data_IF_264559015923
#
_entry.id   IF_264559015923
#
_cell.length_a   1.000
_cell.length_b   1.000
_cell.length_c   1.000
_cell.angle_alpha   90.00
_cell.angle_beta   90.00
_cell.angle_gamma   90.00
#
_symmetry.space_group_name_H-M   'P 1'
#
loop_
_entity.id
_entity.type
_entity.pdbx_description
1 polymer ?
#
# COMPACT_ATOMS: atom_id res chain seq x y z
N UNK A 1 -97.95 -112.81 -18.18
CA UNK A 1 -99.36 -112.63 -17.80
C UNK A 1 -100.36 -111.33 -18.34
N UNK A 2 -100.81 -111.49 -19.45
CA UNK A 2 -101.50 -112.41 -19.88
C UNK A 2 -102.64 -112.23 -21.27
N UNK A 3 -102.43 -113.60 -22.22
CA UNK A 3 -103.33 -114.16 -23.26
C UNK A 3 -104.47 -114.66 -22.60
N UNK A 4 -105.21 -115.47 -22.89
CA UNK A 4 -106.14 -114.57 -23.98
C UNK A 4 -107.86 -114.72 -24.42
N UNK A 5 -108.34 -114.70 -25.44
CA UNK A 5 -109.49 -115.18 -26.03
C UNK A 5 -111.08 -115.01 -25.29
N UNK A 6 -112.03 -115.16 -26.01
CA UNK A 6 -113.62 -114.95 -26.05
C UNK A 6 -114.09 -116.41 -26.47
N UNK A 7 -115.45 -116.87 -27.11
CA UNK A 7 -116.33 -116.42 -27.80
C UNK A 7 -117.84 -116.05 -27.63
N UNK A 8 -118.63 -115.67 -28.49
CA UNK A 8 -119.80 -116.25 -28.70
C UNK A 8 -120.94 -115.52 -28.00
N UNK A 9 -122.61 -115.34 -28.14
CA UNK A 9 -123.93 -115.24 -28.03
C UNK A 9 -125.08 -114.72 -28.36
N UNK A 10 -125.28 -115.41 -29.42
CA UNK A 10 -126.71 -115.58 -29.82
C UNK A 10 -127.59 -114.26 -30.92
N UNK A 11 -128.88 -114.65 -31.51
CA UNK A 11 -129.32 -114.34 -32.57
C UNK A 11 -130.69 -113.63 -32.46
N UNK A 12 -131.52 -113.46 -33.37
CA UNK A 12 -132.84 -112.95 -34.10
C UNK A 12 -133.27 -111.94 -33.02
N UNK A 13 -134.30 -110.89 -33.64
CA UNK A 13 -135.23 -110.67 -34.78
C UNK A 13 -136.46 -109.42 -34.72
N UNK A 14 -136.65 -109.27 -35.78
CA UNK A 14 -137.83 -108.02 -36.35
C UNK A 14 -138.11 -107.36 -35.12
N UNK A 15 -137.67 -106.12 -35.19
CA UNK A 15 -138.56 -105.11 -34.35
C UNK A 15 -138.05 -103.79 -35.69
N UNK A 16 -139.66 -102.99 -35.54
CA UNK A 16 -139.43 -102.10 -36.41
C UNK A 16 -138.81 -100.73 -36.39
N UNK A 17 -137.97 -100.42 -36.99
CA UNK A 17 -137.03 -98.92 -37.16
C UNK A 17 -138.23 -98.05 -37.64
N UNK A 18 -138.05 -97.04 -36.19
CA UNK A 18 -138.14 -95.74 -35.90
C UNK A 18 -138.00 -95.18 -34.91
N UNK A 19 -135.99 -94.78 -34.56
CA UNK A 19 -135.73 -94.57 -33.37
C UNK A 19 -136.15 -93.06 -33.37
N UNK A 20 -136.51 -91.99 -32.86
CA UNK A 20 -137.00 -90.90 -33.00
C UNK A 20 -135.51 -89.40 -32.43
N UNK A 21 -134.63 -90.00 -31.92
CA UNK A 21 -133.44 -89.67 -31.39
C UNK A 21 -132.57 -88.80 -32.15
N UNK A 22 -132.59 -89.39 -33.46
CA UNK A 22 -131.31 -89.18 -34.79
C UNK A 22 -131.23 -87.61 -34.54
N UNK A 23 -132.26 -86.88 -34.76
CA UNK A 23 -132.55 -85.45 -34.55
C UNK A 23 -131.67 -84.73 -33.62
N UNK A 24 -131.91 -85.56 -32.67
CA UNK A 24 -130.98 -84.79 -30.94
C UNK A 24 -129.76 -85.43 -31.49
N UNK A 25 -128.92 -86.02 -32.31
CA UNK A 25 -127.67 -86.40 -32.08
C UNK A 25 -127.07 -85.93 -33.57
N UNK A 26 -128.01 -85.27 -34.44
CA UNK A 26 -127.31 -84.66 -35.29
C UNK A 26 -127.30 -83.00 -34.84
N UNK A 27 -128.21 -82.57 -34.02
CA UNK A 27 -127.92 -81.28 -32.95
C UNK A 27 -126.78 -81.55 -32.34
N UNK A 28 -126.39 -82.55 -31.56
CA UNK A 28 -125.06 -82.71 -30.61
C UNK A 28 -124.00 -82.73 -31.53
N UNK A 29 -124.08 -83.36 -33.11
CA UNK A 29 -122.70 -83.38 -33.49
C UNK A 29 -122.98 -81.81 -33.94
N UNK A 30 -123.62 -81.51 -34.50
CA UNK A 30 -123.93 -79.87 -34.74
C UNK A 30 -123.35 -78.82 -34.13
N UNK A 31 -123.65 -78.69 -32.60
CA UNK A 31 -123.25 -78.12 -31.29
C UNK A 31 -121.78 -78.84 -31.08
N UNK A 32 -121.25 -79.70 -31.09
CA UNK A 32 -119.93 -80.66 -31.11
C UNK A 32 -119.18 -79.88 -32.12
N UNK A 33 -119.32 -79.76 -33.24
CA UNK A 33 -118.85 -79.22 -34.15
C UNK A 33 -118.36 -77.90 -34.38
N UNK A 34 -119.59 -77.16 -34.07
CA UNK A 34 -119.51 -76.05 -33.37
C UNK A 34 -118.90 -75.41 -32.43
N UNK A 35 -118.48 -75.99 -31.25
CA UNK A 35 -117.82 -76.29 -29.96
C UNK A 35 -116.11 -76.27 -30.44
N UNK A 36 -116.15 -77.14 -31.51
CA UNK A 36 -114.93 -77.88 -31.86
C UNK A 36 -114.12 -76.60 -32.64
N UNK A 37 -114.62 -75.96 -33.68
CA UNK A 37 -114.74 -74.99 -34.67
C UNK A 37 -114.35 -73.62 -33.61
N UNK A 38 -115.35 -73.42 -32.91
CA UNK A 38 -114.95 -72.49 -31.92
C UNK A 38 -113.32 -72.27 -31.21
N UNK A 39 -112.99 -73.43 -30.42
CA UNK A 39 -112.13 -74.03 -29.74
C UNK A 39 -110.38 -73.94 -30.94
N UNK A 40 -110.80 -74.42 -32.13
CA UNK A 40 -109.74 -73.66 -33.12
C UNK A 40 -108.98 -72.71 -33.13
N UNK A 41 -110.61 -71.67 -33.57
CA UNK A 41 -110.52 -70.45 -33.63
C UNK A 41 -110.34 -69.40 -32.58
N UNK A 42 -110.21 -69.85 -31.21
CA UNK A 42 -110.14 -69.56 -30.12
C UNK A 42 -108.50 -69.83 -30.06
N UNK A 43 -108.07 -71.17 -30.25
CA UNK A 43 -106.42 -71.28 -30.06
C UNK A 43 -105.90 -70.66 -31.32
N UNK A 44 -106.29 -70.82 -32.38
CA UNK A 44 -105.78 -70.36 -33.66
C UNK A 44 -105.82 -68.26 -33.19
N UNK A 45 -106.54 -67.84 -32.80
CA UNK A 45 -106.63 -66.32 -32.23
C UNK A 45 -105.37 -66.33 -31.08
N UNK A 46 -105.32 -67.10 -30.15
CA UNK A 46 -104.51 -67.47 -28.94
C UNK A 46 -103.28 -67.31 -29.56
N UNK A 47 -102.74 -68.36 -30.20
CA UNK A 47 -101.40 -68.47 -31.11
C UNK A 47 -101.13 -67.30 -32.03
N UNK A 48 -101.72 -66.29 -33.01
CA UNK A 48 -101.54 -64.91 -33.05
C UNK A 48 -101.31 -63.73 -32.05
N UNK A 49 -102.26 -64.17 -31.11
CA UNK A 49 -101.93 -62.81 -30.23
C UNK A 49 -100.88 -63.20 -29.57
N UNK A 50 -100.29 -64.30 -29.32
CA UNK A 50 -98.75 -64.68 -28.84
C UNK A 50 -97.80 -64.60 -29.61
N UNK A 51 -97.89 -64.89 -31.10
CA UNK A 51 -97.32 -64.63 -32.15
C UNK A 51 -96.56 -62.82 -32.09
N UNK A 52 -98.02 -62.16 -32.18
CA UNK A 52 -97.31 -60.91 -32.14
C UNK A 52 -96.84 -60.37 -30.98
N UNK A 53 -96.98 -60.71 -30.14
CA UNK A 53 -96.47 -60.28 -28.90
C UNK A 53 -95.02 -60.64 -28.42
N UNK A 54 -94.69 -62.01 -28.58
CA UNK A 54 -93.42 -62.37 -29.12
C UNK A 54 -92.44 -61.56 -29.96
N UNK A 55 -93.29 -61.27 -31.07
CA UNK A 55 -92.55 -60.38 -32.21
C UNK A 55 -91.88 -59.12 -31.69
N UNK A 56 -93.23 -58.50 -31.25
CA UNK A 56 -93.13 -57.04 -30.51
C UNK A 56 -92.00 -56.99 -29.24
N UNK A 57 -91.85 -58.33 -28.76
CA UNK A 57 -90.44 -58.16 -27.05
C UNK A 57 -89.30 -58.36 -28.12
N UNK A 58 -89.23 -59.38 -29.55
CA UNK A 58 -88.24 -59.71 -29.97
C UNK A 58 -87.44 -58.09 -30.75
N UNK A 59 -88.24 -57.53 -31.16
CA UNK A 59 -88.31 -56.35 -31.59
C UNK A 59 -87.97 -55.24 -30.74
N UNK A 60 -88.04 -55.39 -29.66
CA UNK A 60 -87.58 -54.51 -28.98
C UNK A 60 -86.39 -54.88 -27.83
N UNK A 61 -86.33 -56.16 -27.92
CA UNK A 61 -84.68 -56.52 -27.47
C UNK A 61 -84.17 -56.64 -28.73
N UNK A 62 -83.81 -56.07 -29.90
CA UNK A 62 -83.07 -56.24 -30.56
C UNK A 62 -82.92 -54.45 -30.77
N UNK A 63 -84.03 -53.61 -30.19
CA UNK A 63 -83.53 -52.24 -30.44
C UNK A 63 -82.88 -51.66 -29.33
N UNK A 64 -83.15 -52.36 -28.11
CA UNK A 64 -82.31 -52.29 -26.77
C UNK A 64 -80.56 -52.51 -26.90
N UNK A 65 -80.35 -53.85 -28.04
CA UNK A 65 -79.31 -54.58 -28.11
C UNK A 65 -78.71 -53.39 -29.26
N UNK A 66 -79.12 -52.72 -30.42
CA UNK A 66 -78.97 -51.97 -31.43
C UNK A 66 -78.55 -50.61 -30.42
N UNK A 67 -79.40 -50.05 -30.16
CA UNK A 67 -78.92 -48.46 -28.97
C UNK A 67 -77.54 -49.25 -27.95
N UNK A 68 -78.04 -49.90 -27.47
CA UNK A 68 -76.89 -50.52 -26.63
C UNK A 68 -75.11 -50.76 -26.92
N UNK A 69 -75.07 -50.95 -28.23
CA UNK A 69 -74.07 -51.24 -29.29
C UNK A 69 -73.91 -49.63 -29.57
N UNK A 70 -74.91 -49.27 -30.12
CA UNK A 70 -74.39 -47.63 -30.41
C UNK A 70 -74.05 -46.43 -29.30
N UNK A 71 -74.25 -46.93 -28.20
CA UNK A 71 -73.73 -46.02 -27.15
C UNK A 71 -72.35 -46.22 -26.73
N UNK A 72 -72.26 -47.79 -26.61
CA UNK A 72 -70.87 -48.21 -26.53
C UNK A 72 -70.14 -48.08 -27.97
N UNK A 73 -70.19 -47.86 -29.06
CA UNK A 73 -69.53 -46.95 -29.81
C UNK A 73 -69.38 -45.31 -29.81
N UNK A 74 -69.88 -44.75 -28.78
CA UNK A 74 -70.30 -43.50 -28.88
C UNK A 74 -69.30 -43.41 -27.54
N UNK A 75 -69.45 -44.40 -26.65
CA UNK A 75 -68.16 -44.35 -25.62
C UNK A 75 -66.92 -44.53 -25.83
N UNK A 76 -66.76 -45.44 -26.72
CA UNK A 76 -65.00 -45.66 -27.88
C UNK A 76 -64.77 -44.73 -28.30
N UNK A 77 -65.55 -43.80 -29.13
CA UNK A 77 -64.96 -42.91 -29.74
C UNK A 77 -65.19 -41.68 -29.25
N UNK A 78 -65.71 -41.43 -27.70
CA UNK A 78 -65.18 -40.18 -27.31
C UNK A 78 -63.95 -41.19 -26.51
N UNK A 79 -63.70 -41.36 -26.07
CA UNK A 79 -62.15 -42.62 -24.99
C UNK A 79 -61.15 -42.04 -26.14
N UNK A 80 -61.34 -42.74 -27.44
CA UNK A 80 -59.83 -42.12 -28.19
C UNK A 80 -59.99 -40.85 -28.84
N UNK A 81 -60.83 -39.90 -28.66
CA UNK A 81 -60.83 -38.54 -28.78
C UNK A 81 -59.89 -37.69 -27.58
N UNK A 82 -60.30 -38.51 -26.05
CA UNK A 82 -59.47 -38.01 -25.33
C UNK A 82 -58.05 -38.48 -25.12
N UNK A 83 -57.65 -39.87 -25.88
CA UNK A 83 -56.37 -40.26 -25.96
C UNK A 83 -55.28 -39.73 -27.29
N UNK A 84 -56.32 -39.39 -28.25
CA UNK A 84 -55.44 -38.44 -29.10
C UNK A 84 -55.13 -37.08 -28.67
N UNK A 85 -56.05 -36.10 -28.17
CA UNK A 85 -56.11 -34.98 -27.44
C UNK A 85 -54.80 -35.22 -26.12
N UNK A 86 -54.49 -36.13 -25.55
CA UNK A 86 -53.70 -36.27 -24.33
C UNK A 86 -52.30 -36.35 -25.08
N UNK A 87 -51.94 -36.92 -25.67
CA UNK A 87 -50.76 -37.71 -26.98
C UNK A 87 -50.57 -35.94 -27.02
N UNK A 88 -51.49 -35.55 -27.87
CA UNK A 88 -51.18 -34.46 -28.59
C UNK A 88 -50.90 -33.26 -28.09
N UNK A 89 -51.39 -32.92 -26.93
CA UNK A 89 -51.07 -31.84 -26.10
C UNK A 89 -49.51 -32.07 -24.99
N UNK A 90 -49.71 -33.87 -24.93
CA UNK A 90 -48.47 -33.89 -23.85
C UNK A 90 -47.41 -33.76 -24.98
N UNK A 91 -47.00 -34.24 -25.86
CA UNK A 91 -45.88 -34.29 -26.87
C UNK A 91 -45.83 -32.41 -27.65
N UNK A 92 -46.95 -31.65 -27.35
CA UNK A 92 -46.43 -29.78 -27.95
C UNK A 92 -46.02 -29.43 -26.58
N UNK A 93 -46.81 -29.56 -25.49
CA UNK A 93 -45.97 -29.27 -24.40
C UNK A 93 -44.70 -29.63 -23.74
N UNK A 94 -44.40 -30.79 -24.00
CA UNK A 94 -43.32 -31.08 -23.33
C UNK A 94 -42.25 -30.36 -24.29
N UNK A 95 -42.33 -30.45 -25.78
CA UNK A 95 -41.10 -29.72 -26.77
C UNK A 95 -41.58 -28.67 -26.57
N UNK A 96 -42.34 -27.68 -26.54
CA UNK A 96 -42.11 -26.29 -26.27
C UNK A 96 -41.26 -25.88 -25.05
N UNK A 97 -41.71 -26.66 -23.65
CA UNK A 97 -40.75 -26.61 -22.59
C UNK A 97 -39.51 -27.23 -22.78
N UNK A 98 -38.98 -27.92 -23.56
CA UNK A 98 -37.42 -28.37 -23.99
C UNK A 98 -36.59 -27.45 -24.92
N UNK A 99 -37.78 -27.03 -25.43
CA UNK A 99 -36.90 -25.51 -26.38
C UNK A 99 -36.92 -24.53 -25.73
N UNK A 100 -37.62 -24.12 -24.80
CA UNK A 100 -37.85 -22.79 -23.94
C UNK A 100 -36.48 -22.97 -22.83
N UNK A 101 -36.53 -24.15 -22.24
CA UNK A 101 -35.20 -24.27 -21.27
C UNK A 101 -34.11 -24.55 -21.93
N UNK A 102 -33.67 -25.07 -23.27
CA UNK A 102 -32.71 -25.29 -24.34
C UNK A 102 -32.38 -23.34 -24.31
N UNK A 103 -33.05 -22.63 -24.55
CA UNK A 103 -33.00 -21.30 -24.95
C UNK A 103 -32.41 -20.65 -24.00
N UNK A 104 -33.00 -20.79 -22.45
CA UNK A 104 -32.65 -20.72 -21.23
C UNK A 104 -31.47 -20.96 -20.71
N UNK A 105 -30.75 -22.19 -21.08
CA UNK A 105 -29.72 -22.77 -20.34
C UNK A 105 -28.67 -21.65 -21.65
N UNK A 106 -28.96 -21.72 -23.06
CA UNK A 106 -28.06 -20.75 -24.07
C UNK A 106 -27.61 -19.40 -23.31
N UNK A 107 -29.05 -18.90 -23.21
CA UNK A 107 -28.71 -17.39 -22.65
C UNK A 107 -27.96 -17.59 -21.22
N UNK A 108 -28.15 -18.36 -20.21
CA UNK A 108 -27.01 -18.30 -18.94
C UNK A 108 -25.94 -18.50 -19.56
N UNK A 109 -25.49 -19.73 -20.38
CA UNK A 109 -24.19 -20.20 -20.98
C UNK A 109 -23.46 -18.66 -21.37
N UNK A 110 -24.04 -18.17 -22.30
CA UNK A 110 -24.04 -16.98 -22.66
C UNK A 110 -23.40 -15.92 -21.60
N UNK A 111 -24.39 -15.75 -20.91
CA UNK A 111 -23.83 -14.66 -20.04
C UNK A 111 -22.70 -14.77 -18.94
N UNK A 112 -22.69 -16.59 -18.54
CA UNK A 112 -21.46 -17.34 -18.00
C UNK A 112 -20.02 -16.51 -18.58
N UNK A 113 -20.29 -17.22 -19.71
CA UNK A 113 -18.76 -16.94 -20.43
C UNK A 113 -18.65 -15.17 -20.66
N UNK A 114 -19.56 -14.39 -20.99
CA UNK A 114 -19.35 -12.60 -21.04
C UNK A 114 -18.98 -12.17 -19.57
N UNK A 115 -19.14 -12.75 -18.24
CA UNK A 115 -18.90 -12.45 -16.98
C UNK A 115 -17.41 -12.89 -17.04
N UNK A 116 -17.11 -14.16 -17.40
CA UNK A 116 -15.88 -14.60 -17.01
C UNK A 116 -14.65 -14.28 -18.19
N UNK A 117 -15.89 -13.66 -18.83
CA UNK A 117 -14.86 -12.96 -19.66
C UNK A 117 -14.18 -11.61 -19.82
N UNK A 118 -15.31 -10.80 -18.49
CA UNK A 118 -14.99 -9.35 -17.13
C UNK A 118 -13.87 -9.73 -16.83
N UNK A 119 -14.42 -10.80 -16.31
CA UNK A 119 -13.24 -11.25 -14.93
C UNK A 119 -12.09 -11.10 -15.38
N UNK A 120 -11.97 -12.33 -16.34
CA UNK A 120 -10.52 -12.24 -17.15
C UNK A 120 -9.91 -11.12 -17.55
N UNK A 121 -10.64 -9.96 -17.92
CA UNK A 121 -9.48 -8.52 -18.22
C UNK A 121 -9.67 -7.79 -16.93
N UNK A 122 -10.49 -8.31 -15.69
CA UNK A 122 -10.15 -7.36 -14.45
C UNK A 122 -8.86 -7.94 -13.71
N UNK A 123 -8.71 -9.56 -14.16
CA UNK A 123 -7.76 -9.89 -13.31
C UNK A 123 -6.25 -9.43 -14.26
N UNK A 124 -6.78 -9.25 -15.85
CA UNK A 124 -5.48 -8.94 -16.09
C UNK A 124 -4.81 -7.30 -16.02
N UNK A 125 -5.82 -6.20 -16.15
CA UNK A 125 -5.67 -5.16 -15.55
C UNK A 125 -4.93 -4.88 -14.40
N UNK A 126 -5.22 -5.60 -13.53
CA UNK A 126 -4.85 -5.85 -11.90
C UNK A 126 -3.22 -6.39 -11.51
N UNK A 127 -2.97 -7.37 -12.50
CA UNK A 127 -1.96 -8.15 -12.80
C UNK A 127 -0.86 -6.92 -13.19
N UNK A 128 -1.04 -6.01 -14.35
CA UNK A 128 -0.66 -5.17 -15.09
C UNK A 128 -0.11 -3.69 -13.81
N UNK A 129 -1.06 -3.47 -13.19
CA UNK A 129 -1.32 -2.27 -11.85
C UNK A 129 -0.68 -3.27 -11.21
N UNK A 130 -0.20 -4.41 -10.42
CA UNK A 130 0.49 -5.00 -9.85
C UNK A 130 2.18 -4.72 -10.08
N UNK A 131 2.28 -5.44 -11.62
CA UNK A 131 3.38 -5.09 -11.87
C UNK A 131 4.12 -3.85 -11.83
N UNK A 132 3.92 -2.75 -12.65
CA UNK A 132 3.74 -1.33 -12.73
C UNK A 132 3.99 -0.71 -11.32
N UNK A 133 3.38 -1.04 -10.64
CA UNK A 133 3.52 -0.47 -8.79
C UNK A 133 5.09 -1.20 -8.11
N UNK A 134 5.10 -2.66 -8.59
CA UNK A 134 6.83 -2.92 -8.12
C UNK A 134 7.63 -2.48 -8.92
N UNK A 135 7.36 -2.16 -10.50
CA UNK A 135 8.65 -1.47 -11.35
C UNK A 135 9.06 -0.13 -10.67
N UNK A 136 7.81 0.58 -10.54
CA UNK A 136 7.87 2.09 -9.65
C UNK A 136 7.95 1.65 -8.28
N UNK A 137 8.32 1.08 -7.22
CA UNK A 137 8.88 0.53 -6.16
C UNK A 137 10.43 0.47 -6.59
N UNK A 138 10.66 -0.84 -7.28
CA UNK A 138 12.05 -1.02 -7.51
C UNK A 138 13.09 0.44 -8.20
N UNK A 139 12.34 1.37 -9.20
CA UNK A 139 13.00 2.05 -9.51
C UNK A 139 13.31 3.29 -8.21
N UNK A 140 12.37 3.27 -7.43
CA UNK A 140 12.61 4.35 -6.29
C UNK A 140 13.56 4.34 -5.21
N UNK A 141 13.43 2.85 -5.28
CA UNK A 141 14.48 1.91 -4.15
C UNK A 141 15.61 2.39 -4.42
N UNK A 142 15.52 1.90 -6.31
CA UNK A 142 16.94 2.08 -6.77
C UNK A 142 18.00 3.86 -6.65
N UNK A 143 16.97 4.46 -7.32
CA UNK A 143 17.22 6.10 -7.01
C UNK A 143 17.58 6.43 -5.74
N UNK A 144 16.97 6.24 -4.77
CA UNK A 144 17.41 6.14 -2.92
C UNK A 144 18.44 5.75 -2.87
N UNK A 145 18.99 4.54 -3.33
CA UNK A 145 20.38 4.18 -2.72
C UNK A 145 21.43 4.82 -3.73
N UNK A 146 21.33 5.30 -5.22
CA UNK A 146 22.07 5.98 -5.45
C UNK A 146 22.17 7.09 -4.99
N UNK A 147 21.13 7.81 -4.59
CA UNK A 147 21.32 9.21 -3.76
C UNK A 147 22.23 9.51 -2.39
N UNK A 148 21.67 8.03 -1.90
CA UNK A 148 22.27 7.78 -0.46
C UNK A 148 23.94 7.10 -0.87
N UNK A 149 24.32 6.73 -2.42
CA UNK A 149 25.79 6.44 -2.33
C UNK A 149 26.57 7.90 -2.71
N UNK A 150 25.64 8.67 -3.43
CA UNK A 150 26.26 10.07 -3.65
C UNK A 150 26.42 10.60 -2.36
N UNK A 151 25.77 11.45 -1.54
CA UNK A 151 25.72 11.80 -0.44
C UNK A 151 27.00 11.26 0.19
N UNK A 152 27.01 10.11 0.32
CA UNK A 152 27.98 9.77 1.18
C UNK A 152 29.69 9.75 0.48
N UNK A 153 29.53 9.76 -1.22
CA UNK A 153 30.99 10.48 -1.37
C UNK A 153 30.72 11.99 -1.62
N UNK A 154 30.02 12.62 -1.83
CA UNK A 154 29.83 13.83 -1.58
C UNK A 154 30.90 14.45 -0.04
N UNK A 155 30.29 13.78 1.07
CA UNK A 155 30.36 14.01 2.28
C UNK A 155 32.05 13.44 2.67
N UNK A 156 32.13 12.43 1.91
CA UNK A 156 33.19 12.17 1.76
C UNK A 156 34.68 12.94 1.70
N UNK A 157 34.48 13.59 0.21
CA UNK A 157 34.95 14.67 -0.17
C UNK A 157 34.59 15.81 0.17
N UNK A 158 33.80 16.28 0.78
CA UNK A 158 33.74 17.67 1.87
C UNK A 158 34.58 17.44 2.94
N UNK A 159 34.72 16.56 3.75
CA UNK A 159 35.44 16.10 5.04
C UNK A 159 36.93 16.00 4.63
N UNK A 160 37.23 15.29 3.42
CA UNK A 160 38.81 15.44 2.82
C UNK A 160 39.25 17.06 2.20
N UNK A 161 38.23 18.04 1.29
CA UNK A 161 38.86 19.52 1.46
C UNK A 161 38.92 20.08 2.60
N UNK A 162 37.68 19.73 3.67
CA UNK A 162 38.18 20.46 4.80
C UNK A 162 39.44 20.37 5.68
N UNK A 163 39.88 19.08 5.64
CA UNK A 163 41.37 18.16 6.16
C UNK A 163 42.06 19.12 5.58
N UNK A 164 42.22 19.24 4.44
CA UNK A 164 43.31 19.68 3.24
C UNK A 164 43.77 21.16 3.52
N UNK A 165 42.28 21.89 3.28
CA UNK A 165 42.25 23.73 3.59
C UNK A 165 42.53 23.66 4.76
N UNK A 166 42.15 23.06 6.02
CA UNK A 166 42.65 23.16 7.28
C UNK A 166 44.56 23.00 7.47
N UNK A 167 45.07 21.89 7.02
CA UNK A 167 46.27 21.81 6.89
C UNK A 167 46.87 23.33 6.02
N UNK A 168 46.53 23.23 5.03
CA UNK A 168 47.11 24.32 3.89
C UNK A 168 46.97 25.74 4.91
N UNK A 169 45.75 25.83 5.89
CA UNK A 169 45.68 26.91 6.74
C UNK A 169 47.08 27.01 7.67
N UNK A 170 47.26 25.97 8.59
CA UNK A 170 47.92 25.68 9.37
C UNK A 170 49.61 26.15 8.95
N UNK A 171 49.55 25.79 7.92
CA UNK A 171 51.00 25.56 6.62
C UNK A 171 51.42 27.24 6.65
N UNK A 172 50.34 27.92 6.07
CA UNK A 172 50.37 29.41 5.95
C UNK A 172 50.29 30.12 6.96
N UNK A 173 49.81 29.66 8.40
CA UNK A 173 50.00 30.50 9.59
C UNK A 173 51.76 30.18 10.26
N UNK A 174 51.76 29.03 10.27
CA UNK A 174 53.40 29.04 10.37
C UNK A 174 54.31 29.63 9.44
N UNK A 175 54.21 29.68 8.40
CA UNK A 175 55.11 30.26 7.66
C UNK A 175 55.23 31.93 7.66
N UNK A 176 54.14 32.37 7.70
CA UNK A 176 53.62 33.77 8.37
C UNK A 176 54.44 34.35 9.72
N UNK A 177 54.21 33.57 10.58
CA UNK A 177 54.99 33.58 12.04
C UNK A 177 56.67 33.52 11.44
N UNK A 178 56.81 32.57 10.78
CA UNK A 178 58.27 32.15 10.61
C UNK A 178 59.48 33.77 9.62
N UNK A 179 57.86 34.21 8.83
CA UNK A 179 58.89 35.66 8.38
C UNK A 179 58.57 36.95 8.78
N UNK A 180 57.70 36.79 9.70
CA UNK A 180 57.84 37.51 11.28
C UNK A 180 59.17 37.71 11.87
N UNK A 181 59.74 36.51 12.30
CA UNK A 181 60.62 36.12 12.79
C UNK A 181 61.99 36.38 11.93
N UNK A 182 62.06 36.15 11.21
CA UNK A 182 63.20 36.34 10.46
C UNK A 182 63.58 37.50 9.85
N UNK A 183 62.03 38.45 9.48
CA UNK A 183 62.35 39.95 9.53
C UNK A 183 62.91 40.61 11.27
N UNK A 184 62.15 40.11 12.08
CA UNK A 184 62.32 40.58 13.40
C UNK A 184 64.21 40.66 13.57
N UNK A 185 64.56 39.30 13.43
CA UNK A 185 65.76 39.29 13.25
C UNK A 185 66.79 40.33 12.97
N UNK A 186 66.69 40.30 11.35
CA UNK A 186 67.07 41.13 10.50
C UNK A 186 67.11 42.37 10.77
N UNK A 187 66.32 42.58 11.57
CA UNK A 187 65.75 44.34 12.30
C UNK A 187 67.21 44.58 13.22
N UNK A 188 67.33 43.44 14.22
CA UNK A 188 68.13 43.45 15.37
C UNK A 188 69.36 43.10 14.70
N UNK A 189 69.64 42.61 13.61
CA UNK A 189 70.94 42.33 13.06
C UNK A 189 71.39 43.65 12.58
N UNK A 190 70.64 44.13 11.70
CA UNK A 190 71.05 45.57 11.36
C UNK A 190 71.18 46.73 12.02
N UNK A 191 70.84 46.88 13.26
CA UNK A 191 70.87 47.69 14.21
C UNK A 191 72.45 47.59 14.62
N UNK A 192 72.39 46.02 15.35
CA UNK A 192 73.82 45.66 16.05
C UNK A 192 74.74 46.04 14.84
N UNK A 193 74.83 45.89 14.02
CA UNK A 193 76.03 46.16 12.99
C UNK A 193 76.38 47.83 12.70
N UNK A 194 74.93 48.38 12.67
CA UNK A 194 74.78 50.38 12.88
C UNK A 194 75.70 50.73 14.14
N UNK A 195 74.58 49.95 15.27
CA UNK A 195 75.66 50.21 16.84
C UNK A 195 77.10 50.03 16.99
N UNK A 196 77.64 48.76 16.50
CA UNK A 196 78.91 48.29 16.59
C UNK A 196 80.05 49.53 15.29
N UNK A 197 79.51 49.77 14.10
CA UNK A 197 80.36 50.61 13.11
C UNK A 197 80.61 51.93 13.83
N UNK A 198 79.14 52.72 14.48
CA UNK A 198 79.47 53.50 15.33
C UNK A 198 80.48 53.72 16.52
N UNK A 199 80.24 52.62 17.44
CA UNK A 199 81.38 52.49 18.62
C UNK A 199 82.75 51.97 18.05
N UNK A 200 82.82 51.65 16.87
CA UNK A 200 84.55 51.45 16.09
C UNK A 200 84.70 52.65 15.65
N UNK A 201 83.88 53.36 14.98
CA UNK A 201 84.25 54.92 15.01
C UNK A 201 84.55 56.05 15.97
N UNK A 202 84.16 55.92 16.97
CA UNK A 202 84.66 56.54 18.25
C UNK A 202 85.49 55.98 18.49
N UNK A 203 86.36 54.26 18.38
CA UNK A 203 87.10 53.98 19.35
C UNK A 203 88.52 53.97 18.24
N UNK A 204 88.52 54.18 17.32
CA UNK A 204 89.63 54.88 16.00
C UNK A 204 89.87 56.35 15.80
N UNK A 205 88.60 56.79 15.83
CA UNK A 205 88.92 58.48 15.39
C UNK A 205 88.76 59.72 16.88
N UNK A 206 88.00 58.94 17.79
CA UNK A 206 87.85 59.96 19.30
C UNK A 206 88.53 59.21 20.42
N UNK A 207 89.15 58.16 20.54
CA UNK A 207 89.66 57.34 21.11
C UNK A 207 89.77 57.74 23.30
N UNK A 208 89.55 59.28 23.19
CA UNK A 208 89.76 59.52 25.07
C UNK A 208 88.22 60.35 25.02
N UNK A 209 87.63 61.41 23.93
CA UNK A 209 86.74 61.75 23.98
C UNK A 209 85.29 61.45 24.56
N UNK A 210 84.86 60.00 24.31
CA UNK A 210 83.46 59.47 24.14
C UNK A 210 83.43 58.27 25.10
N UNK A 211 83.83 58.39 26.84
CA UNK A 211 84.13 57.25 27.10
C UNK A 211 82.36 57.05 28.04
N UNK A 212 81.77 57.59 28.49
CA UNK A 212 80.52 57.30 28.75
C UNK A 212 79.58 57.12 28.04
N UNK A 213 79.49 57.79 26.50
CA UNK A 213 78.68 57.27 25.28
C UNK A 213 78.64 55.79 24.85
N UNK A 214 80.40 55.21 24.86
CA UNK A 214 80.34 53.91 24.58
C UNK A 214 79.97 53.08 25.69
N UNK A 215 79.84 53.33 26.79
CA UNK A 215 79.75 52.63 27.73
C UNK A 215 77.47 52.76 28.03
N UNK A 216 77.15 53.57 27.72
CA UNK A 216 76.28 53.93 27.05
C UNK A 216 75.26 53.00 26.41
N UNK A 217 76.29 52.58 24.99
CA UNK A 217 76.00 52.07 23.67
C UNK A 217 75.82 50.63 24.15
N UNK A 218 76.80 50.18 25.22
CA UNK A 218 77.06 48.86 25.04
C UNK A 218 76.22 48.43 25.82
N UNK A 219 75.52 48.86 26.97
CA UNK A 219 74.40 48.75 27.80
C UNK A 219 72.77 48.71 26.56
N UNK A 220 72.88 49.61 25.68
CA UNK A 220 71.75 49.59 24.68
C UNK A 220 71.91 48.01 24.19
N UNK A 221 73.11 47.52 23.30
CA UNK A 221 72.92 46.39 23.20
C UNK A 221 72.89 45.21 24.09
N UNK A 222 73.37 45.08 25.19
CA UNK A 222 73.31 44.30 26.13
C UNK A 222 71.60 44.35 26.74
N UNK A 223 70.85 44.84 26.32
CA UNK A 223 69.79 44.92 25.89
C UNK A 223 68.83 44.40 25.25
N UNK A 224 69.03 44.82 23.90
CA UNK A 224 68.45 44.15 22.94
C UNK A 224 68.87 42.78 22.73
N UNK A 225 70.48 42.55 22.76
CA UNK A 225 70.72 40.97 22.64
C UNK A 225 69.59 40.09 24.16
N UNK A 226 69.19 40.64 24.91
CA UNK A 226 68.44 39.98 25.86
C UNK A 226 67.12 40.09 25.09
N UNK A 227 66.63 40.84 24.67
CA UNK A 227 65.15 41.15 24.23
C UNK A 227 65.09 39.77 23.09
N UNK A 228 65.97 40.26 22.30
CA UNK A 228 66.47 39.10 21.05
C UNK A 228 66.44 37.52 22.10
N UNK A 229 67.01 37.22 22.73
CA UNK A 229 66.68 35.84 23.36
C UNK A 229 65.51 35.37 23.54
N UNK A 230 64.85 36.79 24.41
CA UNK A 230 63.62 36.77 24.88
C UNK A 230 62.54 36.42 23.61
N UNK A 231 62.69 37.19 22.47
CA UNK A 231 61.96 37.13 21.58
C UNK A 231 61.95 35.83 20.99
N UNK A 232 63.26 35.17 20.62
CA UNK A 232 63.43 33.99 19.54
C UNK A 232 62.57 32.98 20.50
N UNK A 233 62.70 33.20 21.40
CA UNK A 233 61.96 31.92 22.56
C UNK A 233 60.58 32.20 22.17
N UNK A 234 59.67 33.35 22.05
CA UNK A 234 58.26 33.45 22.01
C UNK A 234 57.95 33.04 20.60
N UNK A 235 59.08 33.03 19.42
CA UNK A 235 58.61 32.74 18.01
C UNK A 235 58.62 30.89 18.50
N UNK A 236 59.73 30.86 18.94
CA UNK A 236 59.69 29.16 18.96
C UNK A 236 58.12 28.21 19.96
N UNK A 237 58.00 29.04 20.77
CA UNK A 237 56.96 28.89 21.72
C UNK A 237 55.17 29.32 21.14
N UNK A 238 55.31 30.00 19.73
CA UNK A 238 54.17 30.54 19.20
C UNK A 238 54.20 28.91 17.72
N UNK A 239 55.54 28.61 17.31
CA UNK A 239 55.12 27.44 16.56
C UNK A 239 55.44 26.21 16.50
N UNK A 240 55.43 26.46 17.69
CA UNK A 240 55.57 25.09 18.66
C UNK A 240 54.32 24.32 18.90
N UNK A 241 53.13 25.83 19.00
CA UNK A 241 51.87 25.64 19.60
C UNK A 241 51.05 25.51 18.54
N UNK A 242 51.27 26.39 17.27
CA UNK A 242 50.57 25.87 15.86
C UNK A 242 50.68 24.19 15.85
N UNK A 243 51.85 23.97 15.68
CA UNK A 243 52.75 22.57 15.52
C UNK A 243 51.50 21.54 16.47
N UNK A 244 50.75 22.13 17.54
CA UNK A 244 49.74 21.55 18.40
C UNK A 244 48.36 21.28 18.07
N UNK A 245 48.16 22.40 16.51
CA UNK A 245 47.21 22.48 16.23
C UNK A 245 45.58 23.64 16.89
N UNK A 246 46.61 24.94 17.83
CA UNK A 246 46.15 25.58 17.92
C UNK A 246 46.43 26.79 16.77
N UNK A 247 45.53 27.54 17.20
CA UNK A 247 45.58 28.96 16.02
C UNK A 247 45.90 30.24 16.46
N UNK A 248 46.53 30.87 15.72
CA UNK A 248 47.10 32.40 15.54
C UNK A 248 46.08 33.08 16.55
N UNK A 249 44.57 33.06 16.43
CA UNK A 249 43.64 33.93 17.60
C UNK A 249 43.40 33.04 19.00
N UNK A 250 44.09 32.15 19.30
CA UNK A 250 44.48 31.81 20.97
C UNK A 250 45.54 31.93 21.24
N UNK A 251 46.88 32.18 20.52
CA UNK A 251 48.07 31.89 21.07
C UNK A 251 48.66 33.92 21.58
N UNK A 252 48.85 34.19 22.46
CA UNK A 252 49.79 35.28 22.89
C UNK A 252 50.20 36.04 21.43
N UNK A 253 49.45 37.18 20.93
CA UNK A 253 50.36 37.96 19.63
C UNK A 253 52.11 38.02 20.09
N UNK A 254 52.87 37.96 19.38
CA UNK A 254 54.15 37.90 19.50
C UNK A 254 54.10 39.80 19.12
N UNK A 255 54.49 40.74 20.27
CA UNK A 255 55.04 41.93 20.42
C UNK A 255 56.74 42.01 19.98
N UNK A 256 56.82 43.01 18.52
CA UNK A 256 58.47 42.96 18.85
C UNK A 256 58.75 44.16 19.32
N UNK A 257 59.93 44.22 20.06
CA UNK A 257 60.63 45.17 21.09
C UNK A 257 60.95 46.11 20.44
N UNK A 258 60.32 47.43 20.56
CA UNK A 258 61.05 48.73 19.51
C UNK A 258 62.63 49.01 20.12
N UNK A 259 63.36 48.62 18.88
CA UNK A 259 64.92 48.96 19.13
C UNK A 259 64.80 50.40 19.56
N UNK A 260 66.14 50.82 20.54
CA UNK A 260 66.17 52.47 20.78
C UNK A 260 66.76 52.88 19.13
N UNK A 261 66.64 54.77 18.85
CA UNK A 261 67.30 54.97 17.89
C UNK A 261 69.15 54.63 17.19
N UNK A 262 68.87 53.71 16.61
CA UNK A 262 70.27 53.82 16.25
C UNK A 262 71.11 55.15 15.91
N UNK A 263 72.60 55.10 16.40
CA UNK A 263 73.00 56.41 16.35
C UNK A 263 73.52 57.41 15.07
N UNK A 264 72.82 58.09 14.41
CA UNK A 264 73.34 58.81 13.32
C UNK A 264 74.58 59.06 13.55
N UNK A 265 75.60 58.86 12.03
CA UNK A 265 76.77 59.10 11.96
C UNK A 265 76.79 60.40 11.80
N UNK A 266 77.69 61.32 12.61
CA UNK A 266 77.96 62.30 12.60
C UNK A 266 77.50 63.72 13.55
N UNK A 267 75.88 63.53 13.32
CA UNK A 267 74.87 64.20 13.69
C UNK A 267 74.75 65.14 15.52
N UNK A 268 76.18 64.03 16.28
CA UNK A 268 76.44 64.59 17.57
C UNK A 268 77.85 64.62 17.32
N UNK A 269 78.22 65.37 16.68
CA UNK A 269 79.69 66.19 16.01
C UNK A 269 79.16 67.54 15.70
N UNK A 270 78.04 67.73 15.24
CA UNK A 270 77.87 69.14 14.92
C UNK A 270 76.76 70.01 15.85
N UNK A 271 77.21 69.54 17.08
CA UNK A 271 76.68 70.10 18.95
C UNK A 271 77.87 70.60 19.31
N UNK A 272 78.55 71.29 18.64
CA UNK A 272 79.58 72.26 19.94
C UNK A 272 79.26 72.93 21.06
N UNK A 273 79.49 72.62 21.95
CA UNK A 273 79.11 72.78 23.39
C UNK A 273 78.96 74.32 23.82
N UNK A 274 78.45 75.04 22.93
CA UNK A 274 78.11 76.73 23.31
C UNK A 274 77.95 77.10 24.42
N UNK A 275 78.38 77.67 25.10
CA UNK A 275 77.94 77.97 26.57
C UNK A 275 76.36 78.71 26.90
N UNK A 276 76.15 78.58 28.20
CA UNK A 276 74.65 79.08 28.01
C UNK A 276 74.51 80.81 28.00
N UNK A 277 73.83 80.92 27.35
CA UNK A 277 73.89 82.52 27.35
C UNK A 277 73.26 83.09 28.17
N UNK A 278 73.61 84.41 29.06
CA UNK A 278 72.91 85.38 30.13
C UNK A 278 71.57 85.69 29.70
N UNK A 279 70.96 85.88 30.71
CA UNK A 279 69.77 86.55 30.47
C UNK A 279 69.45 87.84 30.12
N UNK A 280 69.23 89.04 29.29
CA UNK A 280 69.06 89.98 29.50
C UNK A 280 67.17 90.49 29.50
N UNK A 281 66.57 90.51 30.56
CA UNK A 281 65.17 91.17 31.14
C UNK A 281 64.31 92.09 29.68
N UNK A 282 63.28 91.70 30.16
CA UNK A 282 62.10 92.06 29.71
C UNK A 282 62.16 93.31 28.82
N UNK A 283 61.05 93.54 27.78
CA UNK A 283 59.77 94.36 28.17
C UNK A 283 58.46 93.53 26.92
N UNK A 284 57.37 93.99 27.18
CA UNK A 284 56.40 93.27 26.48
C UNK A 284 55.10 94.13 25.51
N UNK A 285 54.42 93.99 25.28
CA UNK A 285 53.14 94.47 24.41
C UNK A 285 53.34 94.62 22.76
N UNK A 286 52.30 94.71 22.38
CA UNK A 286 50.54 93.81 22.25
C UNK A 286 50.56 93.25 21.14
N UNK A 287 48.70 92.74 20.80
CA UNK A 287 48.65 91.86 19.39
C UNK A 287 48.00 92.26 18.16
N UNK A 288 47.76 91.40 17.40
CA UNK A 288 46.73 91.30 16.50
C UNK A 288 46.90 90.14 15.51
N UNK A 289 45.63 89.17 15.27
CA UNK A 289 45.79 88.49 13.89
C UNK A 289 46.55 86.83 14.35
N UNK A 290 45.48 85.73 13.72
CA UNK A 290 44.30 85.78 13.25
C UNK A 290 43.62 84.33 12.56
N UNK A 291 42.73 83.90 12.76
CA UNK A 291 41.83 82.52 12.27
C UNK A 291 41.75 81.93 12.87
N UNK A 292 40.36 80.82 13.77
CA UNK A 292 39.54 80.52 12.99
C UNK A 292 40.19 78.51 12.73
N UNK A 293 39.21 78.10 12.80
CA UNK A 293 39.31 76.52 12.77
C UNK A 293 39.16 76.37 11.62
N UNK A 294 39.86 74.87 11.00
CA UNK A 294 39.75 74.04 10.12
C UNK A 294 39.38 73.08 10.88
N UNK A 295 38.56 72.10 11.20
CA UNK A 295 38.73 70.62 11.64
C UNK A 295 38.87 69.65 10.54
N UNK A 296 39.53 69.32 9.97
CA UNK A 296 39.84 67.79 9.16
C UNK A 296 39.10 66.68 10.14
N UNK A 297 38.27 66.09 9.17
CA UNK A 297 37.89 64.81 9.50
C UNK A 297 38.32 63.37 9.15
N UNK A 298 39.47 62.51 9.44
CA UNK A 298 39.90 61.50 8.95
C UNK A 298 39.24 60.84 7.91
N UNK A 299 40.17 60.31 7.08
CA UNK A 299 39.82 59.90 5.82
C UNK A 299 38.88 58.14 6.33
N UNK A 300 37.80 58.09 5.83
CA UNK A 300 36.96 57.01 6.09
C UNK A 300 37.54 55.70 5.09
N UNK A 301 38.13 54.75 5.90
CA UNK A 301 38.21 53.09 4.72
C UNK A 301 37.64 52.35 4.70
N UNK A 302 37.62 51.83 3.55
CA UNK A 302 36.06 51.18 3.17
C UNK A 302 36.50 50.06 4.26
N UNK A 303 34.86 49.89 4.36
CA UNK A 303 34.42 48.44 5.62
C UNK A 303 34.20 47.19 4.80
N UNK A 304 35.58 46.90 4.34
CA UNK A 304 35.22 45.40 3.80
C UNK A 304 35.68 44.32 4.82
N UNK A 305 34.54 44.20 5.47
CA UNK A 305 34.50 43.23 6.60
C UNK A 305 33.18 42.86 6.38
N UNK A 306 32.65 41.88 5.28
CA UNK A 306 31.55 41.24 5.03
C UNK A 306 31.65 39.97 6.18
N UNK A 307 31.32 40.23 7.53
CA UNK A 307 31.64 39.15 8.07
C UNK A 307 30.07 37.98 8.10
N UNK A 308 30.72 36.79 7.46
CA UNK A 308 30.09 35.95 7.50
C UNK A 308 29.38 35.84 9.05
N UNK A 309 28.22 36.19 9.52
CA UNK A 309 27.73 35.82 10.18
C UNK A 309 27.28 34.63 10.61
N UNK A 310 27.37 33.04 11.14
CA UNK A 310 26.56 31.82 11.04
C UNK A 310 25.74 31.66 11.97
N UNK A 311 24.55 31.38 10.90
CA UNK A 311 23.15 31.44 11.72
C UNK A 311 23.55 30.60 13.01
N UNK A 312 22.75 31.14 14.75
CA UNK A 312 22.87 30.71 15.68
C UNK A 312 22.34 28.61 15.36
N UNK A 313 23.35 27.73 16.10
CA UNK A 313 23.09 26.39 15.94
C UNK A 313 21.85 25.91 16.24
N UNK A 314 20.38 25.83 15.01
CA UNK A 314 19.26 24.98 15.72
C UNK A 314 19.68 23.74 16.44
N UNK A 315 19.11 24.14 17.83
CA UNK A 315 19.35 22.72 18.73
C UNK A 315 18.51 21.73 17.84
N UNK A 316 18.48 21.10 17.25
CA UNK A 316 17.58 19.98 16.47
C UNK A 316 17.04 18.95 17.91
N UNK A 317 15.90 19.55 18.50
CA UNK A 317 15.45 18.71 19.69
C UNK A 317 14.60 17.64 19.28
N UNK A 318 16.00 16.21 19.66
CA UNK A 318 15.35 14.93 19.37
C UNK A 318 13.67 14.85 19.74
N UNK A 319 13.04 14.26 18.97
CA UNK A 319 11.66 13.61 18.95
C UNK A 319 11.74 12.68 20.16
N UNK A 320 10.87 12.58 21.63
CA UNK A 320 11.35 11.56 22.69
C UNK A 320 10.48 10.36 21.48
N UNK A 321 11.00 9.31 22.59
CA UNK A 321 11.24 7.91 21.59
C UNK A 321 9.45 7.09 22.14
N UNK A 322 8.67 7.68 20.74
CA UNK A 322 7.72 6.82 21.05
C UNK A 322 7.27 5.05 21.11
N UNK A 323 7.07 4.37 22.05
CA UNK A 323 6.54 2.91 22.11
C UNK A 323 6.50 2.42 21.40
N UNK A 324 6.11 1.19 20.38
CA UNK A 324 5.27 1.00 19.18
C UNK A 324 4.36 -0.04 19.76
N UNK A 325 2.86 0.93 20.01
CA UNK A 325 1.88 0.30 20.11
C UNK A 325 1.25 -0.10 18.53
N UNK A 326 0.98 -1.71 18.30
CA UNK A 326 0.41 -2.48 17.12
C UNK A 326 -1.04 -2.07 17.24
N UNK A 327 -1.64 -1.48 16.40
CA UNK A 327 -3.33 -1.74 15.96
C UNK A 327 -3.37 -0.81 14.73
N UNK A 328 -3.97 -1.17 13.60
CA UNK A 328 -4.97 -1.45 12.54
C UNK A 328 -4.75 -0.24 12.05
N UNK A 329 -4.39 0.01 10.53
CA UNK A 329 -4.95 0.13 9.41
C UNK A 329 -5.90 1.50 9.05
N UNK A 330 -5.64 2.21 8.18
CA UNK A 330 -6.17 2.88 6.98
C UNK A 330 -7.35 4.12 7.49
N UNK A 331 -7.00 5.26 6.64
CA UNK A 331 -7.32 6.13 6.83
C UNK A 331 -7.00 7.97 6.38
N UNK A 332 -7.29 7.65 4.84
CA UNK A 332 -7.56 8.52 4.02
C UNK A 332 -8.06 10.37 4.35
N UNK A 333 -7.37 11.03 4.37
CA UNK A 333 -8.38 12.28 5.01
C UNK A 333 -8.24 13.02 3.43
N UNK A 334 -9.16 13.55 2.99
CA UNK A 334 -9.66 14.27 2.04
C UNK A 334 -11.36 14.38 1.88
N UNK A 335 -11.68 15.43 1.94
CA UNK A 335 -13.53 16.21 2.23
C UNK A 335 -13.72 16.47 0.62
N UNK A 336 -14.83 15.85 0.30
CA UNK A 336 -16.13 16.89 -0.06
C UNK A 336 -17.48 15.96 -0.35
N UNK A 337 -18.66 16.62 -0.02
CA UNK A 337 -19.88 16.15 -0.27
C UNK A 337 -20.53 15.61 0.94
N UNK A 338 -21.76 15.78 1.01
CA UNK A 338 -22.38 14.90 1.80
C UNK A 338 -23.43 14.40 1.28
N UNK A 339 -24.38 13.51 1.81
CA UNK A 339 -25.75 12.83 1.90
C UNK A 339 -26.53 12.71 3.14
N UNK A 340 -27.24 13.38 3.83
CA UNK A 340 -28.50 13.05 4.54
C UNK A 340 -28.84 11.71 5.44
N UNK A 341 -28.70 12.16 6.57
CA UNK A 341 -29.76 10.71 7.35
C UNK A 341 -30.10 9.80 6.91
N UNK A 342 -30.25 8.78 7.63
CA UNK A 342 -31.41 8.13 7.77
C UNK A 342 -31.12 6.64 8.81
N UNK A 343 -31.79 6.00 9.62
CA UNK A 343 -31.15 5.07 11.01
C UNK A 343 -32.85 5.10 10.93
N UNK A 344 -33.03 3.32 12.08
CA UNK A 344 -31.89 2.74 12.43
C UNK A 344 -32.23 1.31 11.83
N UNK A 345 -31.75 0.12 12.98
CA UNK A 345 -32.09 -1.07 13.63
C UNK A 345 -31.55 -2.40 12.75
N UNK A 346 -31.01 -3.41 13.07
CA UNK A 346 -30.59 -4.31 13.00
C UNK A 346 -31.87 -5.26 14.02
N UNK A 347 -31.79 -6.36 14.49
CA UNK A 347 -31.34 -7.82 14.28
C UNK A 347 -31.96 -9.11 14.00
N UNK A 348 -31.34 -10.26 13.77
CA UNK A 348 -31.67 -11.62 14.15
C UNK A 348 -30.45 -12.07 14.57
N UNK A 349 -29.93 -12.79 15.36
CA UNK A 349 -29.15 -14.14 15.74
C UNK A 349 -29.77 -15.83 16.01
N UNK A 350 -28.66 -16.33 15.87
CA UNK A 350 -29.31 -17.95 15.37
C UNK A 350 -29.18 -18.77 16.87
N UNK A 351 -29.69 -19.91 16.69
CA UNK A 351 -30.41 -21.01 17.23
C UNK A 351 -29.93 -22.58 17.23
N UNK A 352 -28.58 -22.90 17.71
CA UNK A 352 -28.42 -24.29 18.87
C UNK A 352 -28.28 -25.55 18.40
N UNK A 353 -27.66 -26.38 18.71
CA UNK A 353 -26.61 -26.26 20.11
C UNK A 353 -25.97 -27.59 19.90
N UNK A 354 -24.55 -27.85 20.92
CA UNK A 354 -23.02 -27.79 21.42
C UNK A 354 -23.47 -30.01 21.49
N UNK A 355 -23.05 -30.01 21.85
CA UNK A 355 -20.94 -30.43 22.21
C UNK A 355 -20.56 -31.93 22.05
N UNK A 356 -19.19 -32.09 22.65
CA UNK A 356 -18.20 -31.73 23.59
C UNK A 356 -17.07 -31.69 23.16
N UNK A 357 -16.04 -31.23 23.72
CA UNK A 357 -14.39 -31.93 24.24
C UNK A 357 -14.06 -32.15 25.34
N UNK A 358 -12.92 -33.26 25.76
CA UNK A 358 -11.42 -32.74 25.59
C UNK A 358 -10.65 -33.91 25.79
N UNK A 359 -9.05 -34.44 25.35
CA UNK A 359 -8.37 -33.37 25.73
C UNK A 359 -6.99 -33.69 24.70
N UNK A 360 -5.61 -32.99 24.44
CA UNK A 360 -4.77 -33.12 23.76
C UNK A 360 -3.13 -33.91 23.52
N UNK A 361 -2.36 -34.11 23.16
CA UNK A 361 -1.25 -34.68 22.85
C UNK A 361 -0.06 -33.56 21.92
N UNK A 362 0.63 -33.53 22.42
CA UNK A 362 2.09 -33.34 21.96
C UNK A 362 2.64 -33.36 21.07
N UNK A 363 3.27 -32.24 20.17
CA UNK A 363 4.31 -32.20 19.29
C UNK A 363 4.00 -30.65 18.69
N UNK A 364 5.37 -29.70 18.71
CA UNK A 364 6.79 -29.44 19.33
C UNK A 364 7.96 -30.32 18.53
N UNK A 365 7.82 -29.55 17.05
CA UNK A 365 9.29 -29.35 16.25
C UNK A 365 8.94 -28.51 15.10
N UNK A 366 10.09 -27.26 15.43
CA UNK A 366 10.19 -26.32 14.05
C UNK A 366 11.19 -25.59 13.93
N UNK A 367 11.89 -25.15 15.47
CA UNK A 367 12.79 -24.28 15.51
C UNK A 367 14.22 -24.52 15.99
N UNK A 368 14.56 -26.16 15.95
CA UNK A 368 16.06 -26.51 16.15
C UNK A 368 16.56 -26.90 15.32
N UNK A 369 16.40 -25.93 13.74
CA UNK A 369 17.60 -26.25 13.51
C UNK A 369 18.44 -25.13 12.49
N UNK A 370 17.91 -23.85 12.57
CA UNK A 370 18.86 -22.12 12.47
C UNK A 370 19.92 -22.08 13.42
N UNK A 371 19.72 -22.67 14.40
CA UNK A 371 20.80 -22.27 15.72
C UNK A 371 22.24 -23.35 15.26
N UNK A 372 22.73 -23.63 14.14
CA UNK A 372 23.73 -24.40 14.45
C UNK A 372 24.63 -24.60 13.27
N UNK A 373 24.56 -23.40 12.45
CA UNK A 373 25.87 -22.80 11.69
C UNK A 373 26.64 -21.97 12.16
N UNK A 374 27.72 -21.11 12.69
CA UNK A 374 28.18 -20.42 12.95
C UNK A 374 28.20 -19.48 14.39
N UNK A 375 29.37 -20.40 14.88
CA UNK A 375 30.60 -20.29 15.67
C UNK A 375 31.09 -21.66 16.71
N UNK A 376 32.26 -21.78 16.21
CA UNK A 376 33.18 -22.36 16.81
C UNK A 376 34.58 -22.48 16.02
N UNK A 377 35.23 -21.81 15.94
CA UNK A 377 36.95 -21.92 15.81
C UNK A 377 37.55 -21.97 17.28
N UNK A 378 38.10 -22.98 17.46
CA UNK A 378 38.99 -23.08 18.95
C UNK A 378 40.00 -22.19 19.14
N UNK A 379 40.74 -21.47 20.36
CA UNK A 379 41.82 -20.98 20.83
C UNK A 379 43.21 -22.07 21.02
N UNK A 380 44.12 -21.45 20.51
CA UNK A 380 45.18 -22.42 20.98
C UNK A 380 46.04 -21.16 21.27
N UNK A 381 46.11 -21.03 22.38
CA UNK A 381 47.06 -20.22 23.35
C UNK A 381 48.48 -20.67 23.83
N UNK A 382 49.61 -20.10 23.79
CA UNK A 382 51.18 -20.55 24.23
C UNK A 382 51.15 -21.42 24.69
N UNK A 383 52.50 -22.49 24.54
CA UNK A 383 53.91 -22.49 25.44
C UNK A 383 54.55 -22.07 24.16
#
# INVERSE_FOLDING_TARGET
MEQPVPPDGMTEESGVNTDPDWESQLVAMSEYSSSLVEKYNRLMRQQEEENVTQKKEKEQLQKKKEEAIRQHQALLGKLESVRVKLLLNNSKATKKNFLHKKEEMTLEKNKAEEEKNRLAKELEEKEKQLTALLEEQTEEQQKCQEELKELKQEMEQVQKEVQEATQLALEDEVTAVEKQRDVAMAHIETWLKEVEQHLNVLRVQFPQQYPHERQNWQKKISLVLKNQVELQKRFEEVLQNLQQGQTLESIPRIVVPSLPQAPTLLESLAHPRFMPPPEPIKRPLPPQGHFQQQQYPPPQHPQYHQRYRPPPPHYFHPPPPSQPEYLAQTGVSSRLTPPRNHSPSPPVQPTHPAAPSPPPHVAASATSILEKLGTSLPPVQHD
#
